data_IF_644461325424
#
_entry.id   IF_644461325424
#
_cell.length_a   1.000
_cell.length_b   1.000
_cell.length_c   1.000
_cell.angle_alpha   90.00
_cell.angle_beta   90.00
_cell.angle_gamma   90.00
#
_symmetry.space_group_name_H-M   'P 1'
#
loop_
_entity.id
_entity.type
_entity.pdbx_description
1 polymer ?
#
# COMPACT_ATOMS: atom_id res chain seq x y z
N UNK A 1 2.98 28.19 -28.27
CA UNK A 1 2.25 26.56 -27.69
C UNK A 1 2.45 26.70 -26.17
N UNK A 2 1.95 26.40 -25.54
CA UNK A 2 2.02 26.30 -23.82
C UNK A 2 2.83 24.83 -23.86
N UNK A 3 3.52 24.17 -22.88
CA UNK A 3 3.89 23.50 -22.83
C UNK A 3 3.45 22.32 -21.75
N UNK A 4 3.12 21.34 -22.67
CA UNK A 4 2.22 20.51 -21.33
C UNK A 4 2.41 19.76 -20.56
N UNK A 5 3.02 19.51 -19.49
CA UNK A 5 3.70 19.02 -18.64
C UNK A 5 3.16 17.63 -18.00
N UNK A 6 2.22 17.52 -18.34
CA UNK A 6 1.68 16.10 -18.09
C UNK A 6 1.31 15.26 -19.25
N UNK A 7 2.12 15.68 -20.15
CA UNK A 7 2.14 14.76 -21.48
C UNK A 7 3.50 13.33 -21.44
N UNK A 8 2.58 12.36 -21.85
CA UNK A 8 3.24 11.10 -22.23
C UNK A 8 3.82 10.55 -23.03
N UNK A 9 5.24 9.89 -22.64
CA UNK A 9 5.41 8.87 -24.01
C UNK A 9 5.31 7.78 -24.22
N UNK A 10 5.51 7.40 -25.19
CA UNK A 10 5.18 5.90 -25.67
C UNK A 10 4.42 4.63 -24.88
N UNK A 11 4.95 4.94 -23.42
CA UNK A 11 5.17 4.04 -22.93
C UNK A 11 4.11 4.58 -21.49
N UNK A 12 3.20 5.65 -21.68
CA UNK A 12 2.30 6.19 -20.76
C UNK A 12 2.89 7.18 -20.15
N UNK A 13 4.34 7.39 -19.79
CA UNK A 13 4.77 7.86 -18.63
C UNK A 13 4.97 9.25 -18.63
N UNK A 14 4.54 10.17 -17.78
CA UNK A 14 4.51 11.58 -17.26
C UNK A 14 6.29 12.01 -17.25
N UNK A 15 6.46 12.99 -17.47
CA UNK A 15 7.78 13.84 -17.17
C UNK A 15 8.28 13.78 -15.59
N UNK A 16 7.18 13.36 -14.81
CA UNK A 16 7.61 13.34 -13.31
C UNK A 16 7.32 12.10 -13.08
N UNK A 17 7.45 10.87 -13.72
CA UNK A 17 7.29 9.60 -13.19
C UNK A 17 8.96 9.27 -13.49
N UNK A 18 9.20 9.43 -15.16
CA UNK A 18 10.52 9.57 -15.27
C UNK A 18 11.29 10.02 -14.43
N UNK A 19 11.51 11.22 -13.92
CA UNK A 19 11.70 12.28 -12.73
C UNK A 19 12.51 11.20 -11.80
N UNK A 20 11.40 10.73 -11.04
CA UNK A 20 11.32 9.56 -9.93
C UNK A 20 11.77 8.20 -10.26
N UNK A 21 11.98 7.77 -11.19
CA UNK A 21 12.39 6.10 -11.57
C UNK A 21 14.11 6.99 -12.04
N UNK A 22 14.72 8.00 -12.66
CA UNK A 22 15.88 8.27 -12.21
C UNK A 22 16.65 9.05 -10.80
N UNK A 23 15.36 8.78 -9.74
CA UNK A 23 15.94 9.48 -8.91
C UNK A 23 16.67 11.34 -8.50
N UNK A 24 15.46 11.62 -9.53
CA UNK A 24 16.21 13.31 -9.93
C UNK A 24 15.63 14.01 -8.92
N UNK A 25 15.96 14.41 -7.71
CA UNK A 25 15.07 15.39 -6.64
C UNK A 25 14.98 16.94 -7.37
N UNK A 26 15.86 17.07 -7.74
CA UNK A 26 15.78 18.28 -8.45
C UNK A 26 14.95 18.65 -9.76
N UNK A 27 14.80 17.61 -10.77
CA UNK A 27 13.69 17.96 -11.41
C UNK A 27 12.48 17.51 -11.56
N UNK A 28 12.31 16.70 -10.08
CA UNK A 28 11.23 16.38 -9.37
C UNK A 28 10.70 17.92 -8.44
N UNK A 29 11.44 18.59 -7.83
CA UNK A 29 11.38 19.46 -7.21
C UNK A 29 10.56 20.89 -8.22
N UNK A 30 11.47 20.85 -9.21
CA UNK A 30 10.77 21.93 -10.65
C UNK A 30 9.38 21.54 -10.52
N UNK A 31 9.40 20.20 -11.56
CA UNK A 31 8.50 19.81 -11.82
C UNK A 31 6.47 20.14 -10.84
N UNK A 32 7.24 19.94 -9.84
CA UNK A 32 6.13 20.13 -8.34
C UNK A 32 5.88 21.23 -8.03
N UNK A 33 6.60 22.68 -8.92
CA UNK A 33 6.35 24.16 -8.98
C UNK A 33 5.22 24.13 -9.98
N UNK A 34 4.67 23.37 -10.56
CA UNK A 34 3.91 23.23 -12.13
C UNK A 34 2.26 23.49 -11.35
N UNK A 35 1.94 24.48 -11.78
CA UNK A 35 0.22 24.77 -10.85
C UNK A 35 -0.95 23.62 -11.54
N UNK A 36 -0.57 22.57 -12.34
CA UNK A 36 -1.13 21.78 -13.03
C UNK A 36 -0.71 20.57 -12.90
N UNK A 37 0.21 20.09 -12.41
CA UNK A 37 1.11 19.21 -12.34
C UNK A 37 0.18 17.79 -11.71
N UNK A 38 0.32 16.85 -12.58
CA UNK A 38 -0.47 15.33 -11.64
C UNK A 38 0.61 14.35 -11.55
N UNK A 39 0.73 13.78 -10.01
CA UNK A 39 1.50 13.18 -9.00
C UNK A 39 1.52 11.65 -10.01
N UNK A 40 -0.25 11.23 -10.01
CA UNK A 40 -0.28 10.10 -10.12
C UNK A 40 0.22 9.19 -9.95
N UNK A 41 0.45 8.07 -10.60
CA UNK A 41 1.33 6.52 -10.17
C UNK A 41 2.75 7.27 -9.50
N UNK A 42 3.69 8.37 -9.74
CA UNK A 42 4.67 8.72 -9.65
C UNK A 42 4.51 8.26 -8.12
N UNK A 43 3.72 8.63 -7.11
CA UNK A 43 3.78 8.49 -5.66
C UNK A 43 4.46 6.73 -5.47
N UNK A 44 3.48 6.06 -5.90
CA UNK A 44 3.61 4.43 -6.35
C UNK A 44 4.97 3.88 -6.43
N UNK A 45 5.57 4.55 -7.74
CA UNK A 45 7.15 4.21 -8.15
C UNK A 45 7.85 5.01 -7.01
N UNK A 46 7.62 5.85 -6.96
CA UNK A 46 8.66 6.50 -5.41
C UNK A 46 8.52 5.65 -4.08
N UNK A 47 7.50 5.06 -3.88
CA UNK A 47 7.64 4.12 -2.51
C UNK A 47 8.31 2.62 -3.03
N UNK A 48 7.80 2.19 -4.59
CA UNK A 48 7.94 1.21 -4.54
C UNK A 48 9.97 0.85 -4.43
N UNK A 49 10.68 1.73 -5.33
CA UNK A 49 12.02 2.11 -5.10
C UNK A 49 13.09 2.45 -4.02
N UNK A 50 11.70 3.31 -3.11
CA UNK A 50 12.21 3.46 -1.32
C UNK A 50 12.75 4.60 -1.30
N UNK A 51 12.23 5.43 -2.14
CA UNK A 51 12.86 6.44 -2.10
C UNK A 51 12.46 7.91 -1.24
N UNK A 52 12.63 7.72 0.08
CA UNK A 52 12.06 8.13 0.75
C UNK A 52 11.67 10.24 0.58
N UNK A 53 13.26 10.86 0.26
CA UNK A 53 12.89 11.87 0.18
C UNK A 53 12.04 12.31 -0.98
N UNK A 54 12.03 11.90 -1.99
CA UNK A 54 10.94 11.57 -3.09
C UNK A 54 9.73 11.83 -2.82
N UNK A 55 9.16 10.51 -1.73
CA UNK A 55 7.79 10.08 -1.15
C UNK A 55 7.67 11.27 -0.54
N UNK A 56 8.09 12.15 0.49
CA UNK A 56 8.31 13.61 1.04
C UNK A 56 7.49 14.82 0.57
N UNK A 57 8.33 15.07 -0.52
CA UNK A 57 8.06 15.53 -1.19
C UNK A 57 6.97 15.86 -2.03
N UNK A 58 6.32 14.50 -2.41
CA UNK A 58 5.46 14.16 -3.37
C UNK A 58 3.86 14.21 -2.35
N UNK A 59 4.08 14.04 -0.86
CA UNK A 59 3.19 14.11 -0.14
C UNK A 59 3.09 15.13 0.52
N UNK A 60 4.10 16.08 0.08
CA UNK A 60 3.76 17.64 0.54
C UNK A 60 3.40 18.07 -0.25
N UNK A 61 2.97 18.05 -1.25
CA UNK A 61 2.36 18.65 -2.22
C UNK A 61 0.69 18.98 -1.80
N UNK A 62 0.16 19.82 -2.26
CA UNK A 62 -1.26 20.23 -2.22
C UNK A 62 -2.21 19.61 -2.68
N UNK A 63 -2.00 18.86 -4.10
CA UNK A 63 -2.74 17.82 -4.38
C UNK A 63 -3.11 16.94 -4.04
N UNK A 64 -2.27 16.29 -3.39
CA UNK A 64 -2.60 15.47 -2.16
C UNK A 64 -2.97 14.93 -1.03
N UNK A 65 -4.04 14.46 -0.94
CA UNK A 65 -4.67 14.75 0.44
C UNK A 65 -4.85 13.14 1.19
N UNK A 66 -5.62 13.32 2.33
CA UNK A 66 -5.11 12.28 3.27
C UNK A 66 -5.91 11.06 2.88
N UNK A 67 -6.91 11.11 2.25
CA UNK A 67 -7.66 9.77 1.62
C UNK A 67 -7.12 8.94 0.16
N UNK A 68 -6.52 10.16 -0.58
CA UNK A 68 -5.05 9.92 -1.87
C UNK A 68 -4.50 8.43 -0.99
N UNK A 69 -3.83 8.74 0.61
CA UNK A 69 -3.20 8.28 0.64
C UNK A 69 -3.90 7.04 1.53
N UNK A 70 -4.92 6.68 1.48
CA UNK A 70 -5.56 5.13 2.24
C UNK A 70 -6.47 4.56 1.47
N UNK A 71 -7.00 3.91 1.95
CA UNK A 71 -8.18 2.93 1.14
C UNK A 71 -9.26 3.49 0.27
N UNK A 72 -9.16 4.76 0.66
CA UNK A 72 -10.16 5.29 -0.12
C UNK A 72 -9.60 5.70 -2.01
N UNK A 73 -8.40 5.15 -2.36
CA UNK A 73 -7.54 5.21 -3.15
C UNK A 73 -8.22 4.88 -4.72
N UNK A 74 -8.92 3.64 -4.88
CA UNK A 74 -9.54 3.21 -5.51
C UNK A 74 -11.06 3.85 -5.69
N UNK A 75 -11.68 4.63 -4.81
CA UNK A 75 -12.43 5.47 -5.42
C UNK A 75 -12.46 7.02 -5.99
N UNK A 76 -11.28 6.87 -5.94
CA UNK A 76 -10.78 8.74 -6.52
C UNK A 76 -9.97 8.21 -8.38
N UNK A 77 -9.57 6.98 -7.93
CA UNK A 77 -8.77 6.79 -9.49
C UNK A 77 -9.31 6.27 -10.64
N UNK A 78 -10.75 5.92 -10.21
CA UNK A 78 -11.65 5.62 -11.07
C UNK A 78 -12.29 7.14 -11.99
N UNK A 79 -11.88 7.40 -13.50
CA UNK A 79 -12.48 7.95 -14.34
C UNK A 79 -11.98 8.07 -15.75
N UNK A 80 -10.79 8.64 -15.69
CA UNK A 80 -9.67 9.06 -17.09
C UNK A 80 -8.22 8.05 -17.11
N UNK A 81 -7.58 7.59 -16.26
CA UNK A 81 -6.45 7.12 -16.65
C UNK A 81 -5.86 5.94 -15.85
N UNK A 82 -6.05 4.28 -16.55
CA UNK A 82 -5.75 3.56 -15.99
C UNK A 82 -4.81 3.23 -15.97
N UNK A 83 -3.82 3.19 -14.94
CA UNK A 83 -2.60 2.69 -14.03
C UNK A 83 -2.19 1.64 -15.45
N UNK A 84 -0.89 1.51 -15.79
CA UNK A 84 -0.31 0.54 -16.41
C UNK A 84 0.29 -0.58 -15.49
N UNK A 85 0.92 0.20 -14.59
CA UNK A 85 2.05 -0.76 -13.90
C UNK A 85 1.36 -1.41 -12.37
N UNK A 86 0.40 -0.59 -11.75
CA UNK A 86 -0.09 -0.68 -10.72
C UNK A 86 -1.54 -1.01 -10.48
N UNK A 87 -2.07 -2.46 -9.63
CA UNK A 87 -3.59 -2.62 -9.92
C UNK A 87 -4.41 -1.61 -8.92
N UNK A 88 -5.42 -1.33 -9.32
CA UNK A 88 -5.97 -0.25 -8.29
C UNK A 88 -6.48 -0.10 -7.46
N UNK A 89 -6.52 -1.06 -6.63
CA UNK A 89 -6.34 -2.02 -5.25
C UNK A 89 -5.27 -1.95 -4.62
N UNK A 90 -4.00 -1.44 -5.15
CA UNK A 90 -3.00 -0.40 -4.42
C UNK A 90 -2.99 0.76 -3.96
N UNK A 91 -3.29 1.01 -2.97
CA UNK A 91 -2.68 2.59 -1.98
C UNK A 91 -1.63 2.48 -2.01
N UNK A 92 -1.04 4.01 -1.61
CA UNK A 92 0.59 4.14 -0.97
C UNK A 92 0.67 3.21 -0.20
N UNK A 93 0.00 3.45 1.11
CA UNK A 93 -0.09 2.54 2.20
C UNK A 93 0.01 1.28 2.17
N UNK A 94 -0.84 0.33 1.31
CA UNK A 94 -0.36 -0.82 1.26
C UNK A 94 0.84 -1.32 0.60
N UNK A 95 1.29 -0.24 -0.63
CA UNK A 95 2.25 -0.50 -1.28
C UNK A 95 3.66 -0.57 -0.26
N UNK A 96 3.95 0.46 0.37
CA UNK A 96 4.73 0.76 1.13
C UNK A 96 4.37 -0.53 2.85
N UNK A 97 3.70 -1.14 2.95
CA UNK A 97 3.58 -2.02 3.86
C UNK A 97 4.31 -3.25 2.81
N UNK A 98 3.75 -3.52 1.95
CA UNK A 98 3.90 -4.71 1.16
C UNK A 98 5.72 -4.60 0.96
N UNK A 99 6.46 -3.33 0.23
CA UNK A 99 7.54 -3.38 0.59
C UNK A 99 8.19 -3.72 1.67
N UNK A 100 7.66 -3.20 2.80
CA UNK A 100 8.40 -3.56 3.85
C UNK A 100 9.31 -2.24 4.79
N UNK A 101 8.70 -1.31 3.65
CA UNK A 101 9.70 0.07 3.88
C UNK A 101 9.01 0.83 5.38
N UNK A 102 9.76 0.55 6.40
CA UNK A 102 9.52 1.26 7.42
C UNK A 102 9.71 2.95 7.74
N UNK A 103 10.67 3.54 7.12
CA UNK A 103 10.23 5.13 7.46
C UNK A 103 9.42 5.60 6.70
N UNK A 104 9.14 5.29 5.32
CA UNK A 104 8.06 5.23 4.31
C UNK A 104 6.94 5.06 4.57
N UNK A 105 6.70 3.86 5.34
CA UNK A 105 5.10 3.81 6.23
C UNK A 105 4.96 4.73 7.31
N UNK A 106 6.07 5.04 8.00
CA UNK A 106 5.73 5.70 9.06
C UNK A 106 5.49 7.32 8.63
N UNK A 107 6.28 7.80 7.76
CA UNK A 107 6.17 8.91 6.99
C UNK A 107 4.33 8.84 6.45
N UNK A 108 3.71 8.01 5.88
CA UNK A 108 2.66 7.69 5.66
C UNK A 108 1.34 7.77 6.96
N UNK A 109 2.03 6.79 7.88
CA UNK A 109 1.00 7.09 8.61
C UNK A 109 1.09 8.31 10.00
N UNK A 110 2.46 8.94 9.48
CA UNK A 110 1.91 10.66 10.27
C UNK A 110 1.39 11.59 9.68
N UNK A 111 0.90 11.37 8.07
CA UNK A 111 0.20 12.04 7.26
C UNK A 111 -1.77 11.16 7.32
N UNK A 112 -1.69 10.51 8.53
CA UNK A 112 -3.15 10.08 8.42
C UNK A 112 -3.35 8.97 7.71
N UNK A 113 -2.44 8.06 6.86
CA UNK A 113 -2.57 7.64 5.77
C UNK A 113 -3.47 5.96 6.76
N UNK A 114 -4.16 4.87 6.20
CA UNK A 114 -4.59 4.02 6.92
C UNK A 114 -5.04 2.69 6.23
N UNK A 115 -5.20 1.35 6.90
CA UNK A 115 -5.44 0.45 6.25
C UNK A 115 -6.83 0.09 7.01
N UNK A 116 -8.10 0.24 5.95
CA UNK A 116 -9.12 -0.95 6.58
C UNK A 116 -9.21 -2.04 6.36
N UNK A 117 -9.30 -2.92 7.41
CA UNK A 117 -9.37 -4.35 7.47
C UNK A 117 -10.97 -4.79 6.78
N UNK A 118 -10.23 -6.11 6.04
CA UNK A 118 -11.53 -6.63 5.12
C UNK A 118 -12.65 -7.03 6.09
N UNK A 119 -13.96 -7.05 5.55
CA UNK A 119 -14.74 -8.17 6.30
C UNK A 119 -14.87 -9.25 6.27
N UNK A 120 -15.20 -10.09 6.72
CA UNK A 120 -15.11 -11.50 7.24
C UNK A 120 -15.89 -12.02 5.28
N UNK A 121 -15.27 -13.14 4.64
CA UNK A 121 -15.66 -13.75 3.75
C UNK A 121 -16.87 -14.15 3.53
N UNK A 122 -17.94 -14.02 4.58
CA UNK A 122 -19.54 -14.29 4.66
C UNK A 122 -20.40 -13.33 4.78
N UNK A 123 -19.51 -11.89 5.19
CA UNK A 123 -19.99 -10.91 5.61
C UNK A 123 -21.67 -10.48 4.14
N UNK A 124 -22.95 -9.99 4.98
CA UNK A 124 -23.92 -10.00 3.62
C UNK A 124 -24.44 -8.61 3.82
N UNK A 125 -23.25 -7.50 4.14
CA UNK A 125 -22.97 -5.80 4.30
C UNK A 125 -23.89 -5.08 2.43
N UNK A 126 -24.55 -4.47 2.65
CA UNK A 126 -24.61 -3.95 1.40
C UNK A 126 -23.23 -3.81 0.32
N UNK A 127 -22.52 -2.94 1.39
CA UNK A 127 -21.11 -2.42 0.50
C UNK A 127 -20.32 -3.82 -0.31
N UNK A 128 -20.47 -4.52 0.41
CA UNK A 128 -19.62 -6.64 0.36
C UNK A 128 -20.53 -7.15 -0.69
N UNK A 129 -21.77 -6.76 -0.51
CA UNK A 129 -22.38 -7.32 -1.61
C UNK A 129 -22.39 -6.74 -3.51
N UNK A 130 -22.10 -5.22 -2.78
CA UNK A 130 -21.95 -4.00 -4.23
C UNK A 130 -20.98 -4.57 -4.83
N UNK A 131 -19.39 -4.26 -4.38
CA UNK A 131 -18.32 -4.42 -4.06
C UNK A 131 -18.33 -6.31 -5.25
N UNK A 132 -18.83 -6.85 -4.82
CA UNK A 132 -18.58 -8.42 -5.54
C UNK A 132 -20.08 -8.44 -6.91
N UNK A 133 -20.63 -7.42 -6.86
CA UNK A 133 -20.84 -7.41 -7.84
C UNK A 133 -21.09 -6.42 -8.80
N UNK A 134 -20.13 -5.60 -8.20
CA UNK A 134 -19.64 -4.69 -9.97
C UNK A 134 -18.47 -5.18 -10.30
N UNK A 135 -17.52 -6.01 -9.60
CA UNK A 135 -16.29 -6.47 -9.85
C UNK A 135 -15.68 -7.76 -9.18
N UNK A 136 -16.43 -8.61 -8.98
CA UNK A 136 -15.78 -9.73 -7.89
C UNK A 136 -14.36 -10.25 -7.64
N UNK A 137 -13.36 -10.00 -9.05
CA UNK A 137 -11.98 -10.42 -9.05
C UNK A 137 -11.52 -9.27 -8.24
N UNK A 138 -11.52 -7.98 -8.62
CA UNK A 138 -11.21 -6.73 -8.28
C UNK A 138 -11.66 -6.80 -6.64
N UNK A 139 -12.56 -7.13 -5.91
CA UNK A 139 -12.84 -7.27 -4.58
C UNK A 139 -12.07 -8.09 -4.14
N UNK A 140 -11.45 -9.45 -4.75
CA UNK A 140 -10.88 -10.72 -4.61
C UNK A 140 -8.89 -9.80 -3.90
N UNK A 141 -8.76 -9.58 -5.21
CA UNK A 141 -7.11 -9.13 -5.19
C UNK A 141 -7.26 -7.78 -4.35
N UNK A 142 -8.29 -6.97 -3.77
CA UNK A 142 -7.94 -5.96 -2.79
C UNK A 142 -8.08 -6.70 -1.62
N UNK A 143 -8.88 -7.48 -1.45
CA UNK A 143 -8.85 -8.40 0.07
C UNK A 143 -7.04 -9.00 0.34
N UNK A 144 -7.00 -9.72 -0.93
CA UNK A 144 -5.51 -10.19 -0.75
C UNK A 144 -4.74 -9.62 -0.64
N UNK A 145 -4.48 -8.02 -1.11
CA UNK A 145 -3.50 -7.48 -0.87
C UNK A 145 -3.51 -5.82 -0.16
N UNK A 146 -5.07 -6.03 1.02
CA UNK A 146 -5.34 -5.62 2.33
C UNK A 146 -4.39 -6.74 3.19
N UNK A 147 -4.34 -7.94 3.32
CA UNK A 147 -4.35 -8.85 3.87
C UNK A 147 -2.32 -8.75 3.95
N UNK A 148 -1.94 -8.66 2.46
CA UNK A 148 -0.94 -8.65 2.63
C UNK A 148 0.54 -7.20 2.86
N UNK A 149 -0.59 -6.08 2.94
CA UNK A 149 -0.47 -5.17 3.82
C UNK A 149 -0.23 -5.07 5.14
N UNK A 150 -1.38 -6.12 5.37
CA UNK A 150 -1.42 -6.05 6.97
C UNK A 150 -0.29 -6.96 7.76
N UNK A 151 0.09 -7.80 6.97
CA UNK A 151 0.87 -9.20 7.55
C UNK A 151 2.26 -8.53 7.82
N UNK A 152 2.59 -7.55 6.52
CA UNK A 152 3.42 -7.28 6.50
C UNK A 152 4.69 -6.59 8.13
N UNK A 153 6.14 -7.17 8.42
CA UNK A 153 6.27 -6.88 9.46
C UNK A 153 6.45 -5.39 10.19
N UNK A 154 6.61 -4.39 8.99
CA UNK A 154 6.61 -2.90 8.99
C UNK A 154 5.33 -2.80 9.57
N UNK A 155 4.09 -3.66 8.93
CA UNK A 155 2.84 -2.96 9.65
C UNK A 155 2.65 -3.05 11.22
N UNK A 156 2.92 -4.43 11.14
CA UNK A 156 2.40 -4.99 12.30
C UNK A 156 3.85 -3.82 13.17
N UNK A 157 4.67 -4.16 13.24
CA UNK A 157 5.64 -2.81 14.09
C UNK A 157 5.13 -1.96 14.47
N UNK A 158 4.66 -0.90 13.37
CA UNK A 158 4.70 0.18 13.43
C UNK A 158 2.97 0.68 14.16
N UNK A 159 2.22 -0.24 14.19
CA UNK A 159 0.94 -0.17 14.35
C UNK A 159 0.23 -0.73 15.57
N UNK A 160 1.06 -2.28 15.84
CA UNK A 160 0.32 -2.82 17.00
C UNK A 160 1.02 -2.62 18.26
N UNK A 161 0.27 -2.19 19.50
CA UNK A 161 0.83 -2.22 20.55
C UNK A 161 1.73 -3.36 21.57
N UNK A 162 1.04 -4.57 20.94
CA UNK A 162 1.22 -6.00 21.01
C UNK A 162 1.75 -6.72 19.57
N UNK A 163 2.85 -6.33 18.96
CA UNK A 163 3.40 -6.99 17.91
C UNK A 163 3.64 -8.71 17.93
N UNK A 164 3.73 -9.28 18.91
CA UNK A 164 3.77 -10.56 18.73
C UNK A 164 2.06 -11.04 18.95
N UNK A 165 1.17 -11.04 19.62
CA UNK A 165 0.12 -10.98 19.99
C UNK A 165 -1.00 -10.61 18.88
N UNK A 166 -0.65 -9.88 17.70
CA UNK A 166 -0.86 -9.43 16.40
C UNK A 166 -0.33 -10.37 15.30
N UNK A 167 0.80 -10.53 15.60
CA UNK A 167 0.90 -11.36 14.80
C UNK A 167 0.62 -12.99 14.58
N UNK A 168 0.00 -13.89 15.85
CA UNK A 168 -0.08 -14.95 16.22
C UNK A 168 -1.70 -14.59 15.59
N UNK A 169 -2.71 -14.02 16.16
CA UNK A 169 -3.84 -13.68 15.72
C UNK A 169 -4.13 -13.55 14.13
N UNK A 170 -3.33 -12.69 13.45
CA UNK A 170 -3.18 -12.62 12.03
C UNK A 170 -3.30 -13.77 11.52
N UNK A 171 -1.90 -14.55 11.62
CA UNK A 171 -1.40 -15.96 11.53
C UNK A 171 -2.82 -17.04 11.23
N UNK A 172 -3.45 -17.12 12.65
CA UNK A 172 -4.48 -17.86 12.95
C UNK A 172 -5.70 -17.72 11.32
N UNK A 173 -6.02 -15.91 11.44
CA UNK A 173 -6.57 -15.60 10.81
C UNK A 173 -6.58 -15.76 9.26
N UNK A 174 -5.51 -16.11 8.75
CA UNK A 174 -5.49 -15.87 7.38
C UNK A 174 -5.27 -17.58 7.35
N UNK A 175 -4.40 -18.28 8.42
CA UNK A 175 -5.16 -19.64 7.95
C UNK A 175 -6.54 -20.14 8.02
N UNK A 176 -7.37 -19.67 8.72
CA UNK A 176 -8.80 -19.61 8.44
C UNK A 176 -9.24 -19.27 6.92
N UNK A 177 -8.36 -18.06 6.39
CA UNK A 177 -9.01 -17.79 5.07
C UNK A 177 -8.62 -18.56 4.21
N UNK A 178 -7.10 -19.00 4.01
CA UNK A 178 -6.86 -19.61 3.47
C UNK A 178 -7.53 -21.69 3.38
N UNK A 179 -8.93 -21.41 4.10
CA UNK A 179 -9.16 -22.86 3.97
C UNK A 179 -10.80 -22.70 3.45
N UNK A 180 -10.99 -21.58 3.86
CA UNK A 180 -12.58 -20.82 2.62
C UNK A 180 -12.08 -20.20 1.80
N UNK A 181 -11.18 -20.19 0.87
CA UNK A 181 -10.75 -19.32 0.29
C UNK A 181 -10.04 -19.92 -0.83
N UNK A 182 -10.01 -20.75 -2.08
CA UNK A 182 -9.35 -21.50 -2.72
C UNK A 182 -8.48 -20.81 -3.60
N UNK A 183 -9.01 -19.58 -4.38
CA UNK A 183 -8.40 -18.71 -5.43
C UNK A 183 -6.64 -18.26 -5.11
N UNK A 184 -6.82 -18.09 -3.77
CA UNK A 184 -5.37 -17.60 -3.18
C UNK A 184 -4.94 -18.18 -2.09
N UNK A 185 -5.18 -19.21 -2.07
CA UNK A 185 -4.84 -20.03 -0.64
C UNK A 185 -3.47 -20.13 -0.06
N UNK A 186 -2.90 -20.37 -1.25
CA UNK A 186 -1.41 -20.63 -0.92
C UNK A 186 -0.53 -19.11 -0.65
N UNK A 187 -1.04 -17.97 -1.51
CA UNK A 187 -0.75 -16.73 -0.77
C UNK A 187 -1.00 -16.46 0.99
N UNK A 188 -2.33 -16.81 1.18
CA UNK A 188 -2.76 -16.90 2.88
C UNK A 188 -1.73 -17.61 3.85
N UNK A 189 -1.75 -19.15 2.80
CA UNK A 189 -0.52 -19.65 4.14
C UNK A 189 0.44 -19.17 3.85
N UNK A 190 1.48 -18.36 3.12
CA UNK A 190 1.87 -17.55 3.08
C UNK A 190 2.56 -16.53 4.03
N UNK A 191 1.46 -15.68 4.04
CA UNK A 191 1.22 -14.77 5.23
C UNK A 191 1.01 -15.27 6.28
N UNK A 192 0.57 -16.23 6.18
CA UNK A 192 0.58 -16.94 8.19
C UNK A 192 1.71 -17.32 8.49
N UNK A 193 2.81 -17.74 7.54
CA UNK A 193 4.15 -18.04 8.12
C UNK A 193 5.03 -17.37 8.01
N UNK A 194 4.61 -15.86 7.44
CA UNK A 194 5.71 -14.87 7.74
C UNK A 194 5.08 -13.66 8.88
N UNK A 195 3.63 -13.91 9.28
CA UNK A 195 3.61 -13.31 10.71
C UNK A 195 4.09 -14.41 11.84
N UNK A 196 4.39 -15.60 11.55
CA UNK A 196 4.91 -16.48 12.53
C UNK A 196 6.21 -16.38 12.80
N UNK A 197 6.81 -16.41 11.43
CA UNK A 197 8.47 -16.00 11.30
C UNK A 197 8.54 -14.82 12.19
N UNK A 198 8.02 -13.30 11.74
CA UNK A 198 8.30 -12.19 11.99
C UNK A 198 7.99 -12.25 13.91
N UNK A 199 6.91 -13.30 14.34
CA UNK A 199 6.79 -13.19 15.63
C UNK A 199 8.46 -14.14 16.40
N UNK A 200 9.01 -15.31 15.90
CA UNK A 200 9.70 -16.14 16.03
C UNK A 200 11.01 -14.92 15.86
N UNK A 201 11.11 -14.21 14.80
CA UNK A 201 12.37 -13.37 14.63
C UNK A 201 12.78 -11.94 15.93
N UNK A 202 11.54 -11.86 16.35
CA UNK A 202 11.48 -10.38 17.07
C UNK A 202 11.54 -11.22 18.55
N UNK A 203 11.23 -12.50 19.36
CA UNK A 203 11.53 -13.04 19.95
C UNK A 203 13.02 -13.36 20.41
N UNK A 204 13.42 -13.52 18.95
CA UNK A 204 14.97 -13.94 18.78
C UNK A 204 16.23 -12.62 18.56
N UNK A 205 15.50 -11.60 19.32
CA UNK A 205 15.98 -10.15 19.78
C UNK A 205 16.22 -9.82 21.54
N UNK A 206 15.30 -11.03 22.30
CA UNK A 206 15.29 -10.88 23.69
C UNK A 206 16.80 -11.29 23.74
N UNK A 207 17.32 -10.58 24.80
CA UNK A 207 19.16 -10.47 25.71
C UNK A 207 18.87 -10.21 27.34
N UNK A 208 17.92 -10.49 27.55
CA UNK A 208 17.05 -10.49 28.84
C UNK A 208 16.25 -11.63 29.12
N UNK A 209 16.37 -12.42 30.58
CA UNK A 209 15.37 -13.28 30.48
C UNK A 209 13.94 -12.47 31.36
N UNK A 210 14.07 -11.06 30.96
CA UNK A 210 12.69 -10.07 31.91
C UNK A 210 12.27 -10.12 30.15
N UNK A 211 12.88 -10.01 29.05
CA UNK A 211 12.64 -9.52 27.64
C UNK A 211 11.60 -10.77 27.23
N UNK A 212 12.17 -11.81 27.75
CA UNK A 212 11.47 -13.46 27.16
C UNK A 212 10.16 -13.93 27.87
#
# INVERSE_FOLDING_TARGET
QPVNVNCTNMLGRTAIQIAVDNENFEIVELLLQEPNIRIGDALLYAIQEGVYRIVEMLIDHHSITKEVLGTSWSKRVSRSEESHDFSADISPVILASICNQFEILQLLLSRGARIERPHRSNCSCNDCIMMNREDSLKYSLWRMNTYRALASPAWISLTSPDPVLAAFKLSWELCNLASRENEFKEVFIQLSEQCKKYACDLLDQCRSTEEV
#
